data_IF_048431298183
#
_entry.id   IF_048431298183
#
_cell.length_a   1.000
_cell.length_b   1.000
_cell.length_c   1.000
_cell.angle_alpha   90.00
_cell.angle_beta   90.00
_cell.angle_gamma   90.00
#
_symmetry.space_group_name_H-M   'P 1'
#
loop_
_entity.id
_entity.type
_entity.pdbx_description
1 polymer ?
#
# COMPACT_ATOMS: atom_id res chain seq x y z
N UNK A 1 -13.27 5.57 2.77
CA UNK A 1 -13.10 6.18 1.44
C UNK A 1 -11.15 6.36 1.56
N UNK A 2 -11.44 6.97 -0.15
CA UNK A 2 -9.95 6.31 -0.42
C UNK A 2 -8.79 7.40 0.36
N UNK A 3 -9.12 8.56 0.62
CA UNK A 3 -7.81 8.95 1.31
C UNK A 3 -7.86 8.33 3.01
N UNK A 4 -8.75 8.15 3.45
CA UNK A 4 -8.75 7.57 4.72
C UNK A 4 -7.34 6.35 4.45
N UNK A 5 -8.06 5.36 3.09
CA UNK A 5 -6.88 4.17 3.07
C UNK A 5 -5.76 4.31 2.71
N UNK A 6 -5.80 5.68 2.20
CA UNK A 6 -4.44 5.59 1.70
C UNK A 6 -3.49 6.22 2.94
N UNK A 7 -4.25 7.46 3.61
CA UNK A 7 -3.51 7.16 5.70
C UNK A 7 -3.05 5.90 5.94
N UNK A 8 -3.87 5.15 5.84
CA UNK A 8 -3.63 3.96 6.61
C UNK A 8 -2.80 3.35 5.98
N UNK A 9 -2.32 3.05 5.01
CA UNK A 9 -1.39 2.29 4.18
C UNK A 9 -0.10 3.35 4.43
N UNK A 10 -0.03 4.55 4.40
CA UNK A 10 1.04 5.28 4.54
C UNK A 10 1.69 5.23 5.93
N UNK A 11 0.52 4.74 7.03
CA UNK A 11 1.13 4.96 8.19
C UNK A 11 2.01 3.38 8.77
N UNK A 12 1.43 2.58 8.39
CA UNK A 12 1.70 1.42 7.85
C UNK A 12 3.28 1.24 6.86
N UNK A 13 3.43 1.92 5.80
CA UNK A 13 4.59 1.97 5.33
C UNK A 13 5.79 2.75 5.82
N UNK A 14 5.05 3.94 6.79
CA UNK A 14 5.91 4.66 7.64
C UNK A 14 7.00 3.80 8.75
N UNK A 15 6.30 2.59 9.61
CA UNK A 15 5.84 1.35 10.16
C UNK A 15 7.15 0.28 9.80
N UNK A 16 7.65 0.02 8.73
CA UNK A 16 7.85 -0.61 8.15
C UNK A 16 9.42 -0.22 7.17
N UNK A 17 9.13 1.36 7.09
CA UNK A 17 10.00 1.86 6.67
C UNK A 17 10.10 1.64 4.81
N UNK A 18 9.08 1.09 4.72
CA UNK A 18 9.43 0.70 2.85
C UNK A 18 7.63 1.22 2.17
N UNK A 19 8.29 2.55 1.52
CA UNK A 19 6.93 2.50 1.02
C UNK A 19 6.49 2.61 -0.59
N UNK A 20 5.12 2.30 -1.20
CA UNK A 20 4.81 2.25 -2.47
C UNK A 20 4.41 3.30 -2.80
N UNK A 21 4.55 3.66 -4.18
CA UNK A 21 3.94 4.62 -5.20
C UNK A 21 2.41 4.62 -4.60
N UNK A 22 1.72 5.45 -4.74
CA UNK A 22 0.40 5.89 -4.23
C UNK A 22 0.13 6.91 -5.28
N UNK A 23 -1.15 6.36 -6.32
CA UNK A 23 -1.60 7.12 -6.71
C UNK A 23 -3.11 6.91 -6.62
N UNK A 24 -3.18 8.63 -6.33
CA UNK A 24 -5.02 8.69 -6.20
C UNK A 24 -5.51 9.75 -7.59
N UNK A 25 -6.30 8.81 -8.05
CA UNK A 25 -7.29 9.73 -9.26
C UNK A 25 -8.78 9.37 -8.97
N UNK A 26 -9.24 10.77 -8.51
CA UNK A 26 -10.63 10.74 -7.90
C UNK A 26 -10.96 9.92 -7.05
N UNK A 27 -11.82 8.80 -7.29
CA UNK A 27 -12.35 8.04 -6.45
C UNK A 27 -11.53 6.65 -6.45
N UNK A 28 -10.41 6.32 -7.31
CA UNK A 28 -9.72 5.74 -7.68
C UNK A 28 -8.53 5.62 -7.09
N UNK A 29 -7.51 4.40 -6.67
CA UNK A 29 -6.12 4.82 -5.68
C UNK A 29 -5.65 2.83 -6.43
N UNK A 30 -4.35 3.36 -6.60
CA UNK A 30 -3.42 2.43 -7.08
C UNK A 30 -2.11 3.05 -6.09
N UNK A 31 -1.61 1.42 -5.75
CA UNK A 31 -0.18 1.32 -5.38
C UNK A 31 0.66 0.25 -6.07
N UNK A 32 1.74 1.07 -6.10
CA UNK A 32 2.94 -0.42 -6.89
C UNK A 32 3.86 -0.49 -6.16
N UNK A 33 3.83 -1.61 -5.87
CA UNK A 33 4.89 -2.38 -4.99
C UNK A 33 5.71 -3.07 -5.97
N UNK A 34 7.07 -2.21 -6.02
CA UNK A 34 8.62 -2.68 -6.31
C UNK A 34 10.01 -1.83 -5.23
N UNK A 35 10.86 -2.95 -5.13
CA UNK A 35 11.71 -3.10 -4.49
C UNK A 35 12.72 -2.97 -5.44
N UNK A 36 13.28 -1.24 -5.91
CA UNK A 36 14.77 -1.27 -6.89
C UNK A 36 15.70 -1.90 -6.83
N UNK A 37 16.68 -2.11 -5.67
CA UNK A 37 17.78 -2.65 -5.03
C UNK A 37 17.29 -3.89 -5.46
N UNK A 38 16.77 -4.85 -5.54
CA UNK A 38 16.72 -6.93 -5.89
C UNK A 38 15.99 -6.69 -7.69
N UNK A 39 15.16 -5.50 -7.94
CA UNK A 39 14.02 -5.95 -9.10
C UNK A 39 13.39 -6.70 -9.35
N UNK A 40 12.78 -6.73 -7.88
CA UNK A 40 11.39 -7.35 -8.22
C UNK A 40 10.93 -7.15 -6.50
N UNK A 41 9.99 -8.18 -6.01
CA UNK A 41 9.36 -8.07 -4.79
C UNK A 41 10.17 -8.68 -3.63
N UNK A 42 9.62 -8.03 -2.67
CA UNK A 42 10.69 -8.51 -1.45
C UNK A 42 9.23 -9.06 -0.77
N UNK A 43 10.12 -9.23 0.91
CA UNK A 43 8.98 -9.33 1.86
C UNK A 43 8.26 -8.27 2.24
N UNK A 44 8.88 -6.80 2.17
CA UNK A 44 8.64 -5.84 2.90
C UNK A 44 7.48 -5.74 2.00
N UNK A 45 7.29 -5.65 0.34
CA UNK A 45 6.32 -5.49 -0.88
C UNK A 45 4.98 -6.68 -0.02
N UNK A 46 5.62 -7.74 -0.01
CA UNK A 46 4.63 -9.01 0.41
C UNK A 46 3.37 -8.62 1.57
N UNK A 47 4.52 -7.90 2.67
CA UNK A 47 3.88 -7.70 3.80
C UNK A 47 3.09 -6.31 4.00
N UNK A 48 3.00 -5.04 2.70
CA UNK A 48 2.49 -4.21 2.15
C UNK A 48 0.78 -4.84 1.00
N UNK A 49 1.20 -5.49 0.77
CA UNK A 49 0.10 -6.07 0.10
C UNK A 49 -0.64 -6.80 1.13
N UNK A 50 -0.09 -7.70 1.30
CA UNK A 50 -1.59 -8.02 2.63
C UNK A 50 -2.11 -7.09 3.25
N UNK A 51 -1.08 -5.94 3.71
CA UNK A 51 -2.09 -5.35 4.38
C UNK A 51 -3.16 -4.66 3.90
N UNK A 52 -3.12 -3.97 2.78
CA UNK A 52 -3.69 -2.95 1.91
C UNK A 52 -4.93 -3.86 1.34
N UNK A 53 -4.46 -5.59 1.07
CA UNK A 53 -5.95 -6.14 0.99
C UNK A 53 -6.66 -6.68 1.92
N UNK A 54 -6.45 -6.75 3.01
CA UNK A 54 -7.17 -7.09 4.55
C UNK A 54 -7.58 -5.14 4.63
N UNK A 55 -6.85 -4.28 4.68
CA UNK A 55 -7.71 -2.54 5.28
C UNK A 55 -8.56 -2.52 3.75
N UNK A 56 -8.81 -3.04 2.66
CA UNK A 56 -9.54 -2.97 2.04
C UNK A 56 -10.85 -3.89 2.21
N UNK A 57 -10.69 -5.04 2.65
CA UNK A 57 -11.74 -5.74 3.04
C UNK A 57 -12.64 -4.82 4.20
N UNK A 58 -11.34 -4.77 4.77
CA UNK A 58 -12.40 -3.76 6.38
C UNK A 58 -13.42 -2.99 5.83
N UNK A 59 -12.66 -2.05 5.16
CA UNK A 59 -13.26 -0.89 4.56
C UNK A 59 -14.13 -0.95 3.78
N UNK A 60 -14.09 -1.56 2.76
CA UNK A 60 -15.14 -1.72 1.54
C UNK A 60 -16.03 -2.67 1.39
N UNK A 61 -16.11 -4.01 2.52
CA UNK A 61 -17.15 -5.01 2.60
C UNK A 61 -18.10 -4.73 2.97
#
# INVERSE_FOLDING_TARGET
EVMSFANLVADKSEQIKHHPKIIIDYNNIEFRLVTHDIGGLSKLDIELANFIHETCNELFI
#
